data_IF_703089960852
#
_entry.id   IF_703089960852
#
_cell.length_a   1.000
_cell.length_b   1.000
_cell.length_c   1.000
_cell.angle_alpha   90.00
_cell.angle_beta   90.00
_cell.angle_gamma   90.00
#
_symmetry.space_group_name_H-M   'P 1'
#
loop_
_entity.id
_entity.type
_entity.pdbx_description
1 polymer ?
#
# COMPACT_ATOMS: atom_id res chain seq x y z
N UNK A 1 -15.50 -10.18 -15.70
CA UNK A 1 -14.72 -9.45 -13.97
C UNK A 1 -13.13 -10.35 -14.08
N UNK A 2 -12.00 -9.33 -14.40
CA UNK A 2 -11.28 -10.14 -14.32
C UNK A 2 -10.36 -10.23 -12.61
N UNK A 3 -9.60 -11.03 -12.13
CA UNK A 3 -9.26 -11.08 -10.90
C UNK A 3 -8.20 -10.18 -10.88
N UNK A 4 -7.71 -10.08 -9.65
CA UNK A 4 -7.00 -8.92 -9.14
C UNK A 4 -5.31 -9.19 -9.66
N UNK A 5 -5.14 -10.65 -9.87
CA UNK A 5 -3.80 -11.34 -10.47
C UNK A 5 -4.00 -11.01 -11.88
N UNK A 6 -4.75 -11.50 -12.89
CA UNK A 6 -4.46 -11.01 -13.82
C UNK A 6 -4.73 -9.73 -14.38
N UNK A 7 -5.71 -8.73 -13.68
CA UNK A 7 -5.11 -7.48 -14.20
C UNK A 7 -3.68 -7.13 -13.77
N UNK A 8 -2.96 -7.71 -13.01
CA UNK A 8 -1.44 -7.15 -12.08
C UNK A 8 -1.07 -7.68 -13.64
N UNK A 9 -1.03 -8.89 -13.92
CA UNK A 9 -0.37 -9.43 -15.55
C UNK A 9 -0.66 -8.12 -16.57
N UNK A 10 -1.94 -7.55 -16.99
CA UNK A 10 -2.02 -7.30 -18.04
C UNK A 10 -1.60 -5.98 -17.47
N UNK A 11 -1.33 -5.05 -16.83
CA UNK A 11 -1.67 -3.75 -16.89
C UNK A 11 -0.63 -3.28 -15.68
N UNK A 12 -0.75 -4.13 -14.39
CA UNK A 12 -0.26 -3.29 -13.06
C UNK A 12 1.68 -3.40 -12.44
N UNK A 13 2.40 -4.20 -13.37
CA UNK A 13 3.97 -5.00 -12.86
C UNK A 13 4.75 -3.60 -13.12
N UNK A 14 4.75 -2.73 -14.37
CA UNK A 14 5.53 -1.49 -14.20
C UNK A 14 5.18 -0.51 -14.03
N UNK A 15 3.64 -0.10 -12.65
CA UNK A 15 3.08 1.15 -12.17
C UNK A 15 3.67 1.01 -11.19
N UNK A 16 3.90 2.45 -10.31
CA UNK A 16 4.52 2.70 -9.44
C UNK A 16 3.05 3.10 -8.49
N UNK A 17 2.42 2.78 -8.03
CA UNK A 17 1.55 2.25 -6.88
C UNK A 17 1.81 3.36 -5.09
N UNK A 18 0.50 4.36 -5.04
CA UNK A 18 0.86 4.90 -3.68
C UNK A 18 0.29 3.94 -2.63
N UNK A 19 -0.21 3.44 -1.23
CA UNK A 19 -0.37 3.13 -0.70
C UNK A 19 -0.53 4.04 0.50
N UNK A 20 -1.54 3.92 2.02
CA UNK A 20 -1.45 4.28 2.70
C UNK A 20 -1.72 3.13 3.74
N UNK A 21 -0.93 2.82 5.10
CA UNK A 21 -0.85 1.88 5.82
C UNK A 21 -2.25 2.03 7.05
N UNK A 22 -2.95 1.22 6.93
CA UNK A 22 -4.41 1.17 8.26
C UNK A 22 -3.26 1.03 9.45
N UNK A 23 -3.51 1.82 10.72
CA UNK A 23 -2.95 1.97 11.75
C UNK A 23 -3.50 1.18 12.60
N UNK A 24 -3.29 -0.33 13.31
CA UNK A 24 -3.72 -1.30 13.71
C UNK A 24 -4.13 -0.62 15.42
N UNK A 25 -4.85 -1.31 15.96
CA UNK A 25 -4.66 -1.01 17.83
C UNK A 25 -3.56 -1.29 18.24
N UNK A 26 -3.23 -0.54 19.01
CA UNK A 26 -2.13 -0.61 20.03
C UNK A 26 -0.93 -0.06 19.39
N UNK A 27 -0.57 0.58 17.90
CA UNK A 27 0.35 1.45 16.99
C UNK A 27 0.19 3.31 17.52
N UNK A 28 -0.99 3.27 18.33
CA UNK A 28 -1.39 4.32 18.57
C UNK A 28 -0.31 4.95 20.12
N UNK A 29 -0.15 6.22 20.13
CA UNK A 29 0.46 6.92 21.48
C UNK A 29 -0.67 6.92 22.26
N UNK A 30 -0.03 7.39 23.19
CA UNK A 30 -0.49 7.36 24.47
C UNK A 30 -1.60 8.55 24.26
N UNK A 31 -1.17 9.49 24.00
CA UNK A 31 -1.72 10.75 23.59
C UNK A 31 -2.76 10.84 22.63
N UNK A 32 -2.55 9.96 21.58
CA UNK A 32 -3.07 9.88 20.96
C UNK A 32 -5.17 8.86 20.88
N UNK A 33 -5.00 7.98 21.70
CA UNK A 33 -6.07 7.31 22.68
C UNK A 33 -6.42 7.85 23.30
N UNK A 34 -5.74 9.04 24.36
CA UNK A 34 -6.64 9.89 25.45
C UNK A 34 -7.64 11.29 24.54
N UNK A 35 -6.76 11.04 23.37
CA UNK A 35 -7.89 12.62 22.43
C UNK A 35 -8.96 11.40 21.60
N UNK A 36 -9.26 10.44 21.62
CA UNK A 36 -10.08 9.19 21.06
C UNK A 36 -11.51 9.00 22.10
N UNK A 37 -12.57 10.54 21.54
CA UNK A 37 -14.19 10.25 22.00
C UNK A 37 -14.27 8.93 21.29
N UNK A 38 -15.18 8.13 22.40
CA UNK A 38 -15.36 6.08 22.33
C UNK A 38 -15.89 5.98 21.11
N UNK A 39 -15.96 6.85 19.87
CA UNK A 39 -17.47 6.69 18.64
C UNK A 39 -16.40 7.10 17.27
N UNK A 40 -15.67 7.03 17.27
CA UNK A 40 -14.54 6.48 15.90
C UNK A 40 -13.97 5.05 15.70
N UNK A 41 -14.28 4.50 14.34
CA UNK A 41 -13.71 3.86 13.91
C UNK A 41 -12.05 3.31 14.32
N UNK A 42 -11.68 2.35 14.43
CA UNK A 42 -10.42 2.62 15.26
C UNK A 42 -8.80 2.50 14.09
N UNK A 43 -9.81 2.34 12.78
CA UNK A 43 -8.69 2.39 11.83
C UNK A 43 -8.17 3.79 11.34
N UNK A 44 -7.40 4.24 11.99
CA UNK A 44 -6.69 5.18 11.30
C UNK A 44 -5.97 5.35 9.85
N UNK A 45 -6.07 5.64 9.15
CA UNK A 45 -5.06 6.04 8.09
C UNK A 45 -4.29 6.57 8.29
N UNK A 46 -2.48 5.88 8.29
CA UNK A 46 -1.83 6.90 8.04
C UNK A 46 -1.68 8.07 6.95
N UNK A 47 -1.20 8.99 7.38
CA UNK A 47 -1.51 10.16 6.53
C UNK A 47 -0.23 10.55 5.24
N UNK A 48 0.94 9.53 5.48
CA UNK A 48 2.12 9.71 4.91
C UNK A 48 1.80 8.54 3.39
N UNK A 49 1.84 8.90 2.04
CA UNK A 49 2.20 8.39 1.46
C UNK A 49 3.13 7.80 1.30
N UNK A 50 2.87 6.21 1.18
CA UNK A 50 4.12 5.30 0.42
C UNK A 50 4.34 4.97 -1.01
N UNK A 51 5.30 4.80 -1.67
CA UNK A 51 5.31 4.29 -3.10
C UNK A 51 5.77 2.69 -2.63
N UNK A 52 4.85 2.24 -3.51
CA UNK A 52 5.35 0.48 -4.55
C UNK A 52 5.22 0.47 -5.60
N UNK A 53 6.61 -0.49 -6.27
CA UNK A 53 5.97 -1.29 -7.15
C UNK A 53 5.67 -2.31 -6.86
N UNK A 54 4.70 -3.35 -7.09
CA UNK A 54 4.09 -4.27 -7.14
C UNK A 54 4.61 -5.38 -7.90
N UNK A 55 5.70 -6.76 -6.97
CA UNK A 55 6.37 -7.95 -8.01
C UNK A 55 5.51 -8.81 -8.18
N UNK A 56 4.57 -9.48 -7.52
CA UNK A 56 3.88 -10.45 -7.34
C UNK A 56 2.48 -9.96 -6.69
N UNK A 57 1.53 -10.17 -6.90
CA UNK A 57 0.30 -10.57 -6.20
C UNK A 57 -0.13 -12.31 -5.96
N UNK A 58 -0.36 -12.94 -5.08
CA UNK A 58 -1.13 -13.87 -4.17
C UNK A 58 -1.93 -14.45 -3.83
N UNK A 59 -3.20 -14.99 -4.47
CA UNK A 59 -4.38 -14.83 -3.19
C UNK A 59 -3.96 -15.75 -1.85
N UNK A 60 -4.59 -15.37 -0.65
CA UNK A 60 -4.07 -15.94 0.32
C UNK A 60 -5.80 -17.19 0.83
N UNK A 61 -5.28 -18.41 1.37
CA UNK A 61 -6.42 -19.25 1.62
C UNK A 61 -7.81 -18.34 2.73
N UNK A 62 -7.70 -17.12 2.97
CA UNK A 62 -8.86 -16.22 3.86
C UNK A 62 -9.25 -15.08 3.02
N UNK A 63 -8.64 -15.31 1.41
CA UNK A 63 -9.51 -14.93 0.24
C UNK A 63 -8.88 -13.08 0.34
N UNK A 64 -7.84 -13.05 0.93
CA UNK A 64 -6.84 -11.49 1.42
C UNK A 64 -6.18 -12.04 -0.05
N UNK A 65 -5.48 -10.84 -0.26
CA UNK A 65 -4.60 -10.64 -0.88
C UNK A 65 -3.04 -10.38 -0.72
N UNK A 66 -1.81 -10.99 -0.98
CA UNK A 66 -0.63 -10.90 0.14
C UNK A 66 0.23 -9.92 -1.62
N UNK A 67 1.03 -8.91 -1.29
CA UNK A 67 1.71 -8.27 -2.19
C UNK A 67 3.05 -8.59 -1.42
N UNK A 68 4.17 -8.75 -2.50
CA UNK A 68 5.47 -8.40 -2.64
C UNK A 68 5.53 -7.88 -3.50
N UNK A 69 6.50 -6.52 -3.10
CA UNK A 69 6.75 -5.76 -3.31
C UNK A 69 8.00 -5.09 -3.22
N UNK A 70 8.79 -3.71 -3.98
CA UNK A 70 9.89 -3.17 -3.86
C UNK A 70 9.41 -1.60 -3.08
N UNK A 71 9.58 -0.98 -2.29
CA UNK A 71 9.69 0.26 -2.20
C UNK A 71 10.26 1.10 -3.10
N UNK A 72 9.57 2.13 -3.06
CA UNK A 72 9.89 3.08 -4.01
C UNK A 72 10.09 4.88 -3.76
N UNK A 73 10.56 5.13 -4.43
CA UNK A 73 11.21 6.59 -3.41
C UNK A 73 10.89 7.46 -4.45
N UNK A 74 10.52 8.62 -4.33
CA UNK A 74 10.41 9.87 -5.00
C UNK A 74 11.84 10.76 -5.52
N UNK A 75 12.56 10.37 -6.70
CA UNK A 75 13.86 11.25 -7.07
C UNK A 75 13.37 12.50 -7.90
N UNK A 76 14.40 13.54 -8.25
CA UNK A 76 13.72 14.31 -8.80
C UNK A 76 13.11 14.61 -10.02
N UNK A 77 13.95 13.43 -11.22
CA UNK A 77 14.31 13.25 -12.27
C UNK A 77 13.71 11.53 -12.78
N UNK A 78 13.69 10.56 -11.91
CA UNK A 78 13.35 9.07 -11.86
C UNK A 78 12.86 8.50 -10.20
N UNK A 79 12.10 7.84 -10.67
CA UNK A 79 11.63 6.66 -8.96
C UNK A 79 12.86 6.07 -8.70
N UNK A 80 13.39 5.96 -7.93
CA UNK A 80 14.32 5.03 -6.98
C UNK A 80 13.55 3.89 -6.42
N UNK A 81 13.59 2.61 -6.93
CA UNK A 81 13.22 1.21 -6.74
C UNK A 81 14.09 0.63 -5.64
N UNK A 82 13.87 0.56 -4.58
CA UNK A 82 14.56 0.10 -3.81
C UNK A 82 14.74 -1.94 -3.94
N UNK A 83 16.22 -2.33 -4.03
CA UNK A 83 16.19 -3.76 -4.26
C UNK A 83 15.59 -4.78 -3.11
N UNK A 84 15.17 -4.06 -2.06
CA UNK A 84 14.09 -4.69 -1.15
C UNK A 84 13.23 -5.27 -1.39
N UNK A 85 13.02 -6.53 -0.64
CA UNK A 85 11.37 -7.49 -1.48
C UNK A 85 10.86 -6.92 0.33
N UNK A 86 9.52 -6.58 0.37
CA UNK A 86 8.79 -6.55 1.26
C UNK A 86 7.50 -7.35 1.07
N UNK A 87 6.66 -7.37 2.37
CA UNK A 87 5.70 -7.93 1.73
C UNK A 87 4.39 -7.28 2.47
N UNK A 88 2.56 -7.10 2.10
CA UNK A 88 1.61 -6.67 2.99
C UNK A 88 0.44 -7.46 2.56
N UNK A 89 -0.52 -7.60 3.09
CA UNK A 89 -1.77 -8.25 2.61
C UNK A 89 -2.21 -6.68 2.25
N UNK A 90 -3.16 -6.85 1.31
CA UNK A 90 -4.24 -5.80 0.40
C UNK A 90 -4.87 -5.27 1.46
N UNK A 91 -5.70 -6.24 2.74
CA UNK A 91 -6.18 -5.61 3.76
C UNK A 91 -5.78 -4.51 4.47
N UNK A 92 -4.60 -4.72 4.62
CA UNK A 92 -3.58 -3.41 5.47
C UNK A 92 -3.48 -2.40 4.83
N UNK A 93 -3.78 -1.79 3.48
CA UNK A 93 -3.47 -0.65 3.16
C UNK A 93 -4.83 -0.35 2.04
N UNK A 94 -4.41 0.80 1.50
CA UNK A 94 -5.26 1.50 0.51
C UNK A 94 -4.55 2.01 -0.49
N UNK A 95 -4.56 1.58 -1.39
CA UNK A 95 -4.11 1.49 -2.54
C UNK A 95 -4.35 2.15 -3.60
N UNK A 96 -3.53 3.01 -4.15
CA UNK A 96 -4.26 3.81 -5.47
C UNK A 96 -2.85 4.09 -6.37
N UNK A 97 -3.47 4.84 -8.03
CA UNK A 97 -2.98 4.62 -8.89
C UNK A 97 -3.05 5.84 -9.31
N UNK A 98 -1.95 7.22 -9.75
CA UNK A 98 -2.29 8.06 -11.01
C UNK A 98 -1.49 8.04 -11.47
N UNK A 99 -1.65 8.16 -12.84
CA UNK A 99 -1.17 8.21 -14.34
C UNK A 99 -0.47 9.29 -14.00
N UNK A 100 -0.84 10.85 -13.95
CA UNK A 100 -0.04 11.77 -13.76
C UNK A 100 1.17 11.96 -12.96
N UNK A 101 1.51 10.95 -12.36
CA UNK A 101 2.67 10.66 -11.02
C UNK A 101 3.18 9.71 -11.98
N UNK A 102 3.47 9.27 -12.62
CA UNK A 102 4.37 8.46 -13.48
C UNK A 102 5.42 9.51 -13.80
N UNK A 103 6.70 9.36 -13.30
CA UNK A 103 8.11 10.11 -14.08
C UNK A 103 8.00 9.03 -15.38
N UNK A 104 8.19 9.72 -16.44
CA UNK A 104 8.58 9.36 -17.17
C UNK A 104 10.19 9.28 -17.77
#
# INVERSE_FOLDING_TARGET
MTDFETWMLDDGYDRIFHYLRYRLPGQFTPEEMDRKYSDQPLEYLDIHYEFMKIETAIELPDGDILLEYHPCYKGENEWDISEKLEYIKLSQIKLSYYPDEQIL
#
